data_IF_827310939366
#
_entry.id   IF_827310939366
#
_cell.length_a   1.000
_cell.length_b   1.000
_cell.length_c   1.000
_cell.angle_alpha   90.00
_cell.angle_beta   90.00
_cell.angle_gamma   90.00
#
_symmetry.space_group_name_H-M   'P 1'
#
loop_
_entity.id
_entity.type
_entity.pdbx_description
1 polymer ?
#
# COMPACT_ATOMS: atom_id res chain seq x y z
N UNK A 1 7.30 55.10 25.25
CA UNK A 1 6.63 54.65 25.43
C UNK A 1 7.23 53.70 24.33
N UNK A 2 7.87 52.72 25.07
CA UNK A 2 8.52 51.46 24.08
C UNK A 2 7.76 50.73 24.05
N UNK A 3 7.12 49.96 22.51
CA UNK A 3 6.65 48.72 22.39
C UNK A 3 7.63 47.53 22.38
N UNK A 4 7.17 47.12 23.55
CA UNK A 4 7.98 45.47 23.82
C UNK A 4 7.18 44.52 22.53
N UNK A 5 7.84 44.61 21.52
CA UNK A 5 7.98 43.09 20.41
C UNK A 5 8.21 42.23 21.15
N UNK A 6 7.71 41.29 21.56
CA UNK A 6 7.68 39.73 22.12
C UNK A 6 8.23 38.68 20.62
N UNK A 7 9.77 39.24 21.23
CA UNK A 7 10.51 37.84 20.26
C UNK A 7 9.62 36.63 20.44
N UNK A 8 9.97 35.67 19.51
CA UNK A 8 9.33 34.18 19.70
C UNK A 8 10.44 33.41 20.39
N UNK A 9 9.98 33.43 21.82
CA UNK A 9 10.99 32.32 22.78
C UNK A 9 10.58 31.46 22.12
N UNK A 10 11.90 30.37 21.87
CA UNK A 10 12.27 29.09 21.91
C UNK A 10 12.07 28.08 23.26
N UNK A 11 11.73 27.20 23.07
CA UNK A 11 10.80 26.84 24.80
C UNK A 11 12.48 25.75 24.83
N UNK A 12 12.97 25.47 25.97
CA UNK A 12 14.29 24.64 26.61
C UNK A 12 13.87 23.20 25.89
N UNK A 13 12.38 22.62 26.06
CA UNK A 13 12.25 21.80 25.70
C UNK A 13 11.86 21.63 23.92
N UNK A 14 12.17 22.37 23.43
CA UNK A 14 11.76 22.28 21.76
C UNK A 14 13.63 22.27 21.55
N UNK A 15 14.56 22.88 22.05
CA UNK A 15 15.90 22.89 21.56
C UNK A 15 16.38 21.63 22.51
N UNK A 16 16.10 20.89 23.41
CA UNK A 16 16.60 19.52 24.43
C UNK A 16 16.18 18.97 23.19
N UNK A 17 14.66 18.82 22.18
CA UNK A 17 14.41 17.51 21.55
C UNK A 17 14.71 17.98 20.39
N UNK A 18 15.81 19.17 19.76
CA UNK A 18 16.45 19.35 18.54
C UNK A 18 17.84 18.82 18.73
N UNK A 19 18.39 18.92 19.85
CA UNK A 19 19.84 18.29 19.92
C UNK A 19 20.01 16.72 20.55
N UNK A 20 18.58 16.39 20.99
CA UNK A 20 19.10 15.61 21.78
C UNK A 20 19.32 15.02 22.80
N UNK A 21 19.66 16.38 23.80
CA UNK A 21 19.99 16.30 25.19
C UNK A 21 20.02 17.60 25.76
N UNK A 22 19.55 17.89 26.83
CA UNK A 22 19.16 18.86 28.09
C UNK A 22 19.97 19.53 28.52
N UNK A 23 20.21 20.97 27.90
CA UNK A 23 21.06 21.67 28.57
C UNK A 23 20.99 22.62 29.51
N UNK A 24 21.60 22.74 30.24
CA UNK A 24 22.01 23.50 31.82
C UNK A 24 21.20 24.98 31.29
N UNK A 25 20.33 25.52 32.40
CA UNK A 25 20.24 26.68 32.46
C UNK A 25 20.71 27.95 31.72
N UNK A 26 21.89 27.95 32.11
CA UNK A 26 23.00 28.78 32.40
C UNK A 26 23.64 28.93 30.73
N UNK A 27 23.65 27.34 30.14
CA UNK A 27 24.28 26.85 28.63
C UNK A 27 23.24 27.85 28.24
N UNK A 28 21.73 26.89 28.04
CA UNK A 28 20.53 27.57 27.39
C UNK A 28 20.47 29.14 27.34
N UNK A 29 21.01 29.92 28.00
CA UNK A 29 21.00 31.35 27.60
C UNK A 29 21.93 32.08 27.34
N UNK A 30 22.96 30.93 27.13
CA UNK A 30 23.56 31.45 26.45
C UNK A 30 23.74 30.83 24.57
N UNK A 31 23.28 30.08 24.75
CA UNK A 31 23.12 29.67 23.26
C UNK A 31 21.56 30.62 22.75
N UNK A 32 21.00 31.03 23.20
CA UNK A 32 19.87 31.67 22.49
C UNK A 32 20.33 32.87 22.53
N UNK A 33 21.21 33.73 23.50
CA UNK A 33 21.76 35.01 22.45
C UNK A 33 22.81 35.05 21.49
N UNK A 34 22.91 33.78 20.71
CA UNK A 34 23.57 33.70 19.42
C UNK A 34 22.56 33.00 18.29
N UNK A 35 21.10 33.13 18.73
CA UNK A 35 19.97 32.46 18.14
C UNK A 35 19.71 33.51 17.03
N UNK A 36 19.49 33.51 15.54
CA UNK A 36 18.65 34.58 14.73
C UNK A 36 17.34 33.74 14.59
N UNK A 37 16.47 34.91 14.21
CA UNK A 37 15.27 34.53 14.39
C UNK A 37 15.30 35.20 12.48
N UNK A 38 14.54 34.11 11.78
CA UNK A 38 14.30 34.50 10.56
C UNK A 38 12.83 34.35 9.79
N UNK A 39 12.48 35.20 8.88
CA UNK A 39 11.03 34.91 8.24
C UNK A 39 11.19 34.97 6.89
N UNK A 40 11.61 33.84 6.51
CA UNK A 40 11.45 33.77 4.77
C UNK A 40 10.04 34.12 4.03
N UNK A 41 10.08 34.62 3.29
CA UNK A 41 8.51 35.01 1.92
C UNK A 41 8.67 33.55 1.28
N UNK A 42 7.42 33.33 1.52
CA UNK A 42 6.86 31.77 0.73
C UNK A 42 7.93 31.92 -0.31
N UNK A 43 8.15 30.55 -0.87
CA UNK A 43 9.13 30.12 -1.94
C UNK A 43 10.39 29.48 -1.17
N UNK A 44 10.99 28.96 -2.64
CA UNK A 44 12.71 28.11 -2.22
C UNK A 44 13.92 29.55 -1.39
N UNK A 45 14.26 28.79 -0.31
CA UNK A 45 15.03 29.95 0.35
C UNK A 45 15.95 29.23 1.29
N UNK A 46 16.39 27.90 1.23
CA UNK A 46 17.61 26.96 1.54
C UNK A 46 17.79 25.97 0.77
N UNK A 47 19.03 25.70 0.57
CA UNK A 47 19.63 24.49 -0.08
C UNK A 47 20.54 24.00 0.41
N UNK A 48 20.55 22.45 0.90
CA UNK A 48 21.72 21.99 1.42
C UNK A 48 22.80 21.56 -0.45
N UNK A 49 23.57 22.15 -0.10
CA UNK A 49 24.28 21.98 -1.61
C UNK A 49 26.17 22.35 -1.03
N UNK A 50 26.64 21.80 -1.37
CA UNK A 50 28.42 21.81 -1.32
C UNK A 50 28.50 22.80 -2.37
N UNK A 51 29.39 23.79 -2.60
CA UNK A 51 29.57 24.93 -3.53
C UNK A 51 30.06 24.52 -4.74
N UNK A 52 30.14 23.42 -5.36
CA UNK A 52 30.53 23.03 -6.42
C UNK A 52 29.63 22.35 -7.39
N UNK A 53 28.75 23.23 -7.70
CA UNK A 53 28.19 22.75 -9.60
C UNK A 53 27.31 24.10 -10.10
N UNK A 54 27.76 24.64 -11.32
CA UNK A 54 27.19 25.10 -12.14
C UNK A 54 26.03 26.00 -11.87
N UNK A 55 26.88 27.48 -11.77
CA UNK A 55 25.77 28.90 -11.90
C UNK A 55 24.59 28.30 -13.11
N UNK A 56 23.58 28.46 -12.91
CA UNK A 56 22.34 29.02 -13.51
C UNK A 56 20.99 28.60 -13.16
N UNK A 57 20.68 29.53 -11.85
CA UNK A 57 19.19 29.08 -11.40
C UNK A 57 19.21 30.21 -10.63
N UNK A 58 18.85 31.64 -11.06
CA UNK A 58 18.31 32.65 -10.47
C UNK A 58 17.59 32.42 -8.81
N UNK A 59 18.35 32.00 -7.80
CA UNK A 59 17.61 32.08 -6.21
C UNK A 59 18.95 32.32 -5.75
N UNK A 60 17.95 33.34 -4.57
CA UNK A 60 18.61 33.76 -3.30
C UNK A 60 19.26 33.14 -2.52
N UNK A 61 19.32 31.98 -2.36
CA UNK A 61 19.38 30.85 -1.41
C UNK A 61 20.97 30.87 -0.98
N UNK A 62 21.24 31.80 -0.38
CA UNK A 62 22.93 31.56 0.68
C UNK A 62 22.48 30.39 1.96
N UNK A 63 23.08 29.25 1.81
CA UNK A 63 23.54 28.39 2.40
C UNK A 63 24.11 28.40 3.71
N UNK A 64 23.65 29.28 4.63
CA UNK A 64 23.84 29.34 6.03
C UNK A 64 24.18 27.79 7.00
N UNK A 65 25.19 27.81 6.77
CA UNK A 65 25.58 26.13 7.71
C UNK A 65 25.03 26.33 9.01
N UNK A 66 24.27 25.20 9.51
CA UNK A 66 23.45 25.34 11.08
C UNK A 66 22.54 24.58 11.09
N UNK A 67 21.46 24.73 12.26
CA UNK A 67 20.49 24.19 12.13
C UNK A 67 19.43 25.41 12.77
N UNK A 68 18.08 24.84 11.58
CA UNK A 68 16.95 25.53 11.53
C UNK A 68 15.98 24.75 12.27
N UNK A 69 15.43 25.29 12.87
CA UNK A 69 14.02 25.17 13.82
C UNK A 69 13.16 25.76 13.82
N UNK A 70 11.73 25.33 13.61
CA UNK A 70 10.38 25.93 13.42
C UNK A 70 9.67 26.24 14.46
N UNK A 71 9.68 27.44 14.24
CA UNK A 71 8.59 28.32 15.84
C UNK A 71 7.37 28.13 15.29
N UNK A 72 6.92 28.56 14.09
CA UNK A 72 5.63 28.39 13.36
C UNK A 72 5.55 28.17 12.00
N UNK A 73 4.58 27.87 11.24
CA UNK A 73 4.55 27.02 10.05
C UNK A 73 4.57 26.07 9.89
N UNK A 74 5.26 25.69 8.40
CA UNK A 74 5.53 24.32 7.96
C UNK A 74 6.69 24.55 6.17
N UNK A 75 7.62 23.91 6.83
CA UNK A 75 8.85 23.33 5.60
C UNK A 75 8.54 22.34 4.85
N UNK A 76 8.39 22.40 3.36
CA UNK A 76 8.57 21.76 2.40
C UNK A 76 10.11 21.43 2.20
N UNK A 77 10.32 20.10 2.79
CA UNK A 77 11.62 19.42 2.15
C UNK A 77 11.81 18.62 0.67
N UNK A 78 12.44 19.29 -0.44
CA UNK A 78 12.45 18.94 -1.70
C UNK A 78 14.15 18.40 -2.11
N UNK A 79 13.64 17.05 -3.20
CA UNK A 79 15.03 16.95 -3.39
C UNK A 79 15.57 17.85 -4.30
N UNK A 80 16.87 17.38 -5.17
CA UNK A 80 17.48 18.14 -6.22
C UNK A 80 16.27 18.35 -7.41
N UNK A 81 15.72 17.85 -7.79
CA UNK A 81 14.56 17.87 -9.17
C UNK A 81 13.10 18.42 -8.38
N UNK A 82 13.26 18.67 -7.13
CA UNK A 82 12.38 19.60 -7.08
C UNK A 82 10.69 19.14 -6.48
N UNK A 83 10.89 17.51 -5.98
CA UNK A 83 10.02 16.85 -5.10
C UNK A 83 9.82 16.60 -4.11
N UNK A 84 8.60 16.17 -3.35
CA UNK A 84 8.61 16.78 -2.33
C UNK A 84 8.72 15.33 -1.36
N UNK A 85 10.28 15.42 -0.31
CA UNK A 85 10.48 14.52 0.10
C UNK A 85 9.67 14.53 1.58
N UNK A 86 9.64 15.61 2.41
CA UNK A 86 8.60 15.63 3.26
C UNK A 86 8.43 17.01 4.15
N UNK A 87 7.28 16.79 4.69
CA UNK A 87 7.02 18.41 5.19
C UNK A 87 6.97 18.60 6.58
N UNK A 88 7.91 19.10 6.77
CA UNK A 88 8.33 19.59 8.62
C UNK A 88 7.37 20.22 9.56
N UNK A 89 7.04 20.02 10.25
CA UNK A 89 5.79 21.56 11.15
C UNK A 89 6.69 22.00 12.32
N UNK A 90 5.59 22.50 13.37
CA UNK A 90 6.00 23.28 14.44
C UNK A 90 7.19 22.53 14.60
N UNK A 91 8.08 22.73 15.73
CA UNK A 91 8.92 22.10 16.56
C UNK A 91 10.10 21.14 16.30
N UNK A 92 9.83 21.05 14.51
CA UNK A 92 10.47 20.12 14.09
C UNK A 92 11.87 21.06 13.10
N UNK A 93 13.15 20.29 12.97
CA UNK A 93 14.28 20.81 12.66
C UNK A 93 14.65 20.28 11.09
N UNK A 94 15.83 21.10 10.69
CA UNK A 94 16.60 21.06 9.32
C UNK A 94 17.85 21.42 9.05
N UNK A 95 18.81 21.13 8.10
CA UNK A 95 19.72 21.96 7.99
C UNK A 95 21.08 21.18 8.91
N UNK A 96 20.79 19.70 9.74
CA UNK A 96 21.74 18.75 10.17
C UNK A 96 22.71 18.69 9.07
N UNK A 97 22.26 18.04 7.73
CA UNK A 97 23.34 17.93 6.79
C UNK A 97 24.83 18.97 6.89
N UNK A 98 24.57 20.20 6.94
CA UNK A 98 26.04 20.97 6.46
C UNK A 98 26.27 21.17 7.82
N UNK A 99 26.19 20.19 8.92
CA UNK A 99 26.98 20.01 10.07
C UNK A 99 28.02 18.98 10.03
N UNK A 100 28.13 18.16 8.76
CA UNK A 100 28.72 17.36 8.22
C UNK A 100 29.05 16.69 6.82
N UNK A 101 30.42 18.29 6.38
CA UNK A 101 30.21 18.18 4.90
C UNK A 101 31.57 16.84 4.52
N UNK A 102 32.09 16.24 6.09
CA UNK A 102 33.12 15.24 5.19
C UNK A 102 32.44 13.91 4.62
N UNK A 103 31.14 13.69 5.01
CA UNK A 103 30.42 12.51 4.11
C UNK A 103 29.42 12.86 3.26
N UNK A 104 29.23 12.39 2.01
CA UNK A 104 28.66 12.35 0.76
C UNK A 104 26.88 12.17 1.09
N UNK A 105 26.50 13.34 1.74
CA UNK A 105 24.92 13.08 1.93
C UNK A 105 24.00 13.60 0.72
N UNK A 106 22.83 13.19 0.52
CA UNK A 106 22.28 13.66 -0.93
C UNK A 106 21.88 15.47 -0.05
N UNK A 107 22.06 16.12 -1.42
CA UNK A 107 21.33 17.60 -1.29
C UNK A 107 20.11 17.41 -1.26
N UNK A 108 19.59 18.49 -0.54
CA UNK A 108 17.89 18.70 -0.12
C UNK A 108 17.61 20.19 -0.19
N UNK A 109 16.78 21.14 -0.20
CA UNK A 109 15.73 21.90 -0.71
C UNK A 109 14.91 22.30 -0.04
N UNK A 110 14.90 23.51 0.93
CA UNK A 110 13.73 23.89 1.70
C UNK A 110 12.79 24.65 1.31
N UNK A 111 11.96 24.59 0.99
CA UNK A 111 10.60 25.45 0.81
C UNK A 111 9.75 25.75 1.73
N UNK A 112 9.48 27.42 1.94
CA UNK A 112 8.52 27.58 3.46
C UNK A 112 7.32 27.87 2.85
N UNK A 113 6.55 27.85 3.59
CA UNK A 113 5.05 27.75 3.64
C UNK A 113 4.41 29.18 4.20
N UNK A 114 3.09 29.44 3.69
CA UNK A 114 2.80 30.35 4.67
C UNK A 114 3.10 31.11 6.19
N UNK A 115 3.26 31.48 6.44
CA UNK A 115 3.65 32.83 8.08
C UNK A 115 4.61 31.61 8.43
N UNK A 116 5.97 31.28 8.24
CA UNK A 116 7.30 30.44 8.24
C UNK A 116 7.79 31.41 9.51
N UNK A 117 7.92 30.66 10.43
CA UNK A 117 9.08 31.57 11.54
C UNK A 117 10.11 30.15 11.86
N UNK A 118 11.66 30.94 11.88
CA UNK A 118 12.20 30.14 12.04
C UNK A 118 13.34 30.32 12.90
N UNK A 119 14.02 29.81 13.56
CA UNK A 119 15.15 30.12 14.16
C UNK A 119 16.28 29.60 13.68
N UNK A 120 17.51 29.81 13.85
CA UNK A 120 18.66 29.45 13.01
C UNK A 120 19.71 29.80 13.93
N UNK A 121 20.45 28.30 14.02
CA UNK A 121 21.48 28.10 15.02
C UNK A 121 22.49 28.05 14.45
N UNK A 122 23.53 28.75 14.34
CA UNK A 122 24.70 28.62 13.66
C UNK A 122 25.28 27.80 13.79
N UNK A 123 26.41 27.14 12.82
CA UNK A 123 26.95 26.23 12.88
C UNK A 123 28.28 26.12 13.77
N UNK A 124 28.73 27.66 14.46
CA UNK A 124 29.75 27.26 15.08
C UNK A 124 29.62 27.16 16.58
N UNK A 125 28.24 27.68 16.91
CA UNK A 125 27.54 27.33 18.29
C UNK A 125 27.16 25.77 18.28
N UNK A 126 26.52 25.19 17.08
CA UNK A 126 26.36 23.56 17.21
C UNK A 126 27.54 22.69 17.18
N UNK A 127 28.74 23.28 16.38
CA UNK A 127 30.14 22.24 16.71
C UNK A 127 30.42 22.83 18.17
N UNK A 128 30.42 23.43 18.92
CA UNK A 128 31.18 23.90 19.91
C UNK A 128 30.53 23.30 20.95
N UNK A 129 29.28 23.23 20.60
CA UNK A 129 28.36 21.68 21.39
C UNK A 129 28.47 20.57 21.45
N UNK A 130 28.79 20.10 20.30
CA UNK A 130 29.15 18.74 20.03
C UNK A 130 30.63 18.14 20.46
N UNK A 131 31.60 19.37 20.13
CA UNK A 131 32.86 19.33 21.04
C UNK A 131 32.89 18.87 22.61
N UNK A 132 32.13 19.79 23.39
CA UNK A 132 31.84 19.15 24.91
C UNK A 132 30.53 18.19 25.37
N UNK A 133 29.91 17.95 23.87
CA UNK A 133 28.77 17.01 24.47
C UNK A 133 28.65 15.70 23.16
N UNK A 134 29.21 14.60 23.38
CA UNK A 134 29.52 13.81 22.38
C UNK A 134 28.06 13.16 21.33
N UNK A 135 26.85 13.02 22.81
CA UNK A 135 25.84 12.45 22.56
C UNK A 135 24.62 13.41 21.42
N UNK A 136 25.32 15.08 21.66
CA UNK A 136 24.65 15.74 20.57
C UNK A 136 24.94 15.49 19.46
N UNK A 137 26.28 15.02 18.95
CA UNK A 137 27.08 14.75 17.75
C UNK A 137 26.24 12.94 17.35
N UNK A 138 26.43 12.71 18.32
CA UNK A 138 25.41 11.23 18.06
C UNK A 138 24.10 10.91 17.20
N UNK A 139 22.98 12.02 17.46
CA UNK A 139 21.88 12.28 17.96
C UNK A 139 21.87 13.09 16.38
N UNK A 140 22.53 14.52 16.24
CA UNK A 140 22.56 15.06 15.16
C UNK A 140 22.83 14.17 14.00
N UNK A 141 23.88 13.20 13.99
CA UNK A 141 24.38 12.02 13.12
C UNK A 141 22.91 11.25 12.03
N UNK A 142 22.68 10.59 13.82
CA UNK A 142 21.85 10.01 13.51
C UNK A 142 20.45 10.61 12.60
N UNK A 143 20.20 11.80 13.12
CA UNK A 143 18.79 12.47 11.74
C UNK A 143 19.63 12.94 10.74
N UNK A 144 20.89 13.33 10.37
CA UNK A 144 21.04 13.27 8.95
C UNK A 144 21.24 11.92 8.32
N UNK A 145 21.40 10.84 9.10
CA UNK A 145 21.33 9.49 8.11
C UNK A 145 19.76 9.19 7.88
N UNK A 146 19.09 9.73 8.52
CA UNK A 146 17.67 9.53 8.44
C UNK A 146 17.19 10.31 7.60
N UNK A 147 17.68 11.17 7.12
CA UNK A 147 17.08 12.46 6.32
C UNK A 147 17.90 12.04 4.96
N UNK A 148 19.03 11.59 5.06
CA UNK A 148 19.60 10.64 3.50
C UNK A 148 19.30 10.01 3.26
N UNK A 149 19.10 8.83 4.18
CA UNK A 149 17.97 7.32 3.69
C UNK A 149 16.18 7.73 3.05
N UNK A 150 15.91 9.06 3.74
CA UNK A 150 14.50 9.40 2.66
C UNK A 150 14.71 9.66 1.59
N UNK A 151 15.97 10.50 1.53
CA UNK A 151 16.25 10.91 -0.30
C UNK A 151 17.08 10.13 -0.99
N UNK A 152 17.74 9.29 -0.43
CA UNK A 152 18.00 7.71 -1.38
C UNK A 152 16.85 6.78 -1.50
N UNK A 153 15.92 6.71 -0.77
CA UNK A 153 14.73 5.82 -1.55
C UNK A 153 14.18 6.39 -2.73
N UNK A 154 13.51 7.59 -2.54
CA UNK A 154 12.78 8.62 -3.10
C UNK A 154 13.89 8.31 -4.37
N UNK A 155 15.09 8.75 -4.76
CA UNK A 155 15.84 9.11 -6.08
C UNK A 155 15.86 6.99 -6.19
N UNK A 156 15.75 6.02 -5.85
CA UNK A 156 16.35 5.16 -5.83
C UNK A 156 14.30 4.34 -6.72
N UNK A 157 13.66 4.68 -6.30
CA UNK A 157 12.07 4.53 -6.58
C UNK A 157 11.83 5.39 -8.09
N UNK A 158 13.05 6.49 -8.18
CA UNK A 158 12.80 7.45 -9.52
C UNK A 158 14.06 6.55 -10.66
N UNK A 159 14.97 6.00 -9.87
CA UNK A 159 15.39 5.16 -11.00
C UNK A 159 14.68 3.46 -11.67
N UNK A 160 13.99 3.20 -10.72
CA UNK A 160 13.33 1.96 -10.60
C UNK A 160 12.18 2.47 -11.60
N UNK A 161 10.91 3.51 -11.91
CA UNK A 161 10.54 4.22 -13.10
C UNK A 161 11.20 5.35 -13.67
N UNK A 162 11.77 4.20 -14.60
CA UNK A 162 12.90 4.73 -15.77
C UNK A 162 11.89 6.07 -16.43
N UNK A 163 11.92 7.14 -16.16
CA UNK A 163 11.25 8.35 -16.85
C UNK A 163 12.20 9.15 -17.34
N UNK A 164 12.78 8.63 -18.44
CA UNK A 164 13.47 9.74 -19.89
C UNK A 164 12.89 11.04 -19.46
N UNK A 165 14.25 11.73 -19.45
CA UNK A 165 13.56 13.25 -19.10
C UNK A 165 14.28 13.31 -21.03
N UNK A 166 13.35 14.16 -21.53
CA UNK A 166 13.60 14.78 -23.43
C UNK A 166 14.29 15.56 -22.58
N UNK A 167 15.59 15.59 -23.54
CA UNK A 167 16.26 17.18 -23.00
C UNK A 167 15.94 18.26 -24.41
N UNK A 168 15.92 19.16 -23.91
CA UNK A 168 16.41 20.67 -24.65
C UNK A 168 16.18 20.24 -26.47
N UNK A 169 15.20 21.00 -27.32
CA UNK A 169 15.21 21.99 -28.12
C UNK A 169 14.19 22.93 -28.21
N UNK A 170 14.01 24.53 -27.32
CA UNK A 170 13.64 25.58 -27.95
C UNK A 170 14.22 27.02 -28.01
N UNK A 171 14.88 27.57 -28.53
CA UNK A 171 15.62 28.80 -28.36
C UNK A 171 14.50 30.06 -28.39
N UNK A 172 15.33 30.50 -27.13
CA UNK A 172 14.55 31.68 -26.88
C UNK A 172 15.39 32.74 -27.55
N UNK A 173 14.06 33.81 -28.09
CA UNK A 173 15.10 35.32 -28.93
C UNK A 173 13.86 36.55 -28.68
N UNK A 174 13.79 37.33 -28.47
CA UNK A 174 13.17 38.09 -27.43
C UNK A 174 12.18 39.08 -27.11
N UNK A 175 11.60 38.97 -25.68
CA UNK A 175 11.31 39.72 -25.30
C UNK A 175 9.90 41.20 -26.04
N UNK A 176 8.74 40.81 -26.32
CA UNK A 176 8.05 42.00 -26.19
C UNK A 176 6.99 42.38 -25.28
N UNK A 177 6.47 43.33 -24.52
CA UNK A 177 5.81 43.84 -23.24
C UNK A 177 4.20 44.20 -24.20
N UNK A 178 2.84 43.78 -23.40
CA UNK A 178 1.89 44.15 -23.55
C UNK A 178 1.19 43.55 -22.34
N UNK A 179 0.35 44.50 -21.60
CA UNK A 179 -0.50 44.38 -20.75
C UNK A 179 -1.88 44.08 -21.18
N UNK A 180 -3.28 44.00 -20.35
CA UNK A 180 -3.36 43.08 -19.19
C UNK A 180 -4.67 42.38 -19.90
N UNK A 181 -5.17 41.24 -19.99
CA UNK A 181 -6.69 40.93 -20.30
C UNK A 181 -6.83 39.38 -19.52
N UNK A 182 -8.03 40.00 -18.44
CA UNK A 182 -8.68 39.61 -18.29
C UNK A 182 -8.78 38.19 -17.42
N UNK A 183 -8.74 37.92 -15.71
CA UNK A 183 -9.19 37.22 -15.25
C UNK A 183 -10.49 36.16 -15.56
N UNK A 184 -10.51 34.77 -16.32
CA UNK A 184 -11.63 33.54 -16.36
C UNK A 184 -11.10 32.50 -15.37
N UNK A 185 -12.36 32.53 -14.71
CA UNK A 185 -13.04 31.29 -13.66
C UNK A 185 -11.76 30.79 -12.60
N UNK A 186 -12.67 31.26 -11.11
CA UNK A 186 -12.22 30.66 -10.37
C UNK A 186 -12.64 29.53 -10.32
N UNK A 187 -11.28 28.36 -10.21
CA UNK A 187 -11.76 26.69 -9.63
C UNK A 187 -13.00 26.58 -8.98
N UNK A 188 -14.21 26.21 -9.75
CA UNK A 188 -15.30 26.04 -8.98
C UNK A 188 -15.29 24.51 -7.65
N UNK A 189 -15.13 25.06 -6.66
CA UNK A 189 -15.06 24.08 -5.47
C UNK A 189 -15.75 23.13 -6.06
N UNK A 190 -15.15 21.86 -6.22
CA UNK A 190 -15.80 20.14 -6.91
C UNK A 190 -16.92 20.04 -5.73
N UNK A 191 -17.82 19.47 -6.15
CA UNK A 191 -19.03 19.13 -5.03
C UNK A 191 -18.11 18.09 -4.24
N UNK A 192 -18.67 17.90 -2.73
CA UNK A 192 -18.18 17.18 -1.69
C UNK A 192 -18.34 15.50 -2.70
N UNK A 193 -17.29 15.41 -2.86
CA UNK A 193 -17.94 13.87 -3.58
C UNK A 193 -18.14 12.82 -2.18
N UNK A 194 -19.23 12.17 -1.69
CA UNK A 194 -19.69 10.99 -1.23
C UNK A 194 -19.72 9.64 -2.36
N UNK A 195 -18.20 9.03 -1.45
CA UNK A 195 -18.40 7.58 -2.72
C UNK A 195 -20.06 6.98 -2.37
N UNK A 196 -20.63 6.48 -3.62
CA UNK A 196 -22.05 6.27 -2.92
C UNK A 196 -21.40 4.21 -3.17
N UNK A 197 -22.02 3.76 -2.63
CA UNK A 197 -21.39 1.90 -2.36
C UNK A 197 -21.19 1.72 -4.26
N UNK A 198 -20.37 0.81 -4.36
CA UNK A 198 -20.27 0.40 -5.86
C UNK A 198 -21.28 -0.85 -5.92
N UNK A 199 -21.82 -1.20 -5.16
CA UNK A 199 -23.10 -1.92 -4.70
C UNK A 199 -24.88 -1.38 -5.39
N UNK A 200 -24.53 -0.79 -6.63
CA UNK A 200 -25.55 -0.38 -7.65
C UNK A 200 -25.98 -0.77 -8.56
N UNK A 201 -24.63 -1.11 -9.42
CA UNK A 201 -24.40 -1.70 -10.44
C UNK A 201 -24.69 -3.57 -10.63
N UNK A 202 -26.33 -3.58 -10.86
CA UNK A 202 -26.50 -4.86 -11.52
C UNK A 202 -28.37 -5.13 -10.65
N UNK A 203 -28.77 -3.95 -11.45
CA UNK A 203 -29.94 -3.43 -10.47
C UNK A 203 -31.62 -4.47 -10.91
N UNK A 204 -31.25 -5.49 -11.00
CA UNK A 204 -32.43 -6.35 -10.64
C UNK A 204 -31.87 -7.74 -10.06
N UNK A 205 -31.16 -8.38 -10.90
CA UNK A 205 -30.99 -9.69 -9.82
C UNK A 205 -30.22 -9.14 -8.42
N UNK A 206 -29.56 -8.17 -8.08
CA UNK A 206 -28.87 -8.27 -7.23
C UNK A 206 -30.16 -7.82 -5.93
N UNK A 207 -30.68 -7.39 -6.33
CA UNK A 207 -32.63 -6.77 -5.71
C UNK A 207 -33.07 -8.10 -5.36
N UNK A 208 -33.05 -9.01 -6.23
CA UNK A 208 -33.34 -10.75 -6.26
C UNK A 208 -32.63 -11.30 -5.22
N UNK A 209 -31.16 -11.32 -4.92
CA UNK A 209 -30.79 -12.05 -4.26
C UNK A 209 -30.07 -11.52 -2.52
N UNK A 210 -29.73 -10.07 -2.85
CA UNK A 210 -29.46 -9.53 -1.77
C UNK A 210 -28.08 -10.14 -1.15
N UNK A 211 -27.54 -10.44 -2.04
CA UNK A 211 -26.16 -11.11 -1.77
C UNK A 211 -24.77 -10.00 -1.69
N UNK A 212 -24.69 -10.09 -0.26
CA UNK A 212 -23.55 -8.78 0.11
C UNK A 212 -22.09 -9.15 0.06
N UNK A 213 -21.18 -8.66 0.00
CA UNK A 213 -19.58 -9.10 -0.19
C UNK A 213 -19.28 -9.99 1.51
N UNK A 214 -19.11 -11.22 0.51
CA UNK A 214 -18.15 -12.20 1.63
C UNK A 214 -16.49 -12.23 1.79
N UNK A 215 -16.41 -12.47 3.09
CA UNK A 215 -14.87 -13.17 3.10
C UNK A 215 -14.68 -13.86 3.96
N UNK A 216 -14.28 -15.31 3.64
CA UNK A 216 -14.39 -16.11 5.23
C UNK A 216 -12.45 -15.82 5.22
N UNK A 217 -12.37 -15.66 7.11
CA UNK A 217 -11.70 -15.55 7.98
C UNK A 217 -10.38 -16.70 7.51
N UNK A 218 -9.00 -16.61 7.29
CA UNK A 218 -8.35 -17.67 7.31
C UNK A 218 -7.62 -18.13 8.72
N UNK A 219 -7.66 -17.42 9.21
CA UNK A 219 -7.43 -18.05 11.36
C UNK A 219 -8.55 -17.25 11.86
N UNK A 220 -8.69 -17.85 12.80
CA UNK A 220 -9.33 -17.60 14.01
C UNK A 220 -9.52 -16.07 14.87
N UNK A 221 -8.13 -15.56 14.92
CA UNK A 221 -7.86 -14.18 15.07
C UNK A 221 -8.14 -13.04 14.17
N UNK A 222 -8.72 -13.73 12.87
CA UNK A 222 -8.82 -12.32 11.70
C UNK A 222 -10.28 -11.81 11.31
N UNK A 223 -11.38 -12.45 12.27
CA UNK A 223 -12.47 -11.77 11.98
C UNK A 223 -12.85 -10.64 11.98
N UNK A 224 -11.92 -9.75 12.95
CA UNK A 224 -11.76 -8.21 12.62
C UNK A 224 -11.13 -7.79 11.35
N UNK A 225 -10.12 -8.20 10.97
CA UNK A 225 -9.83 -7.97 9.40
C UNK A 225 -10.17 -8.30 8.34
N UNK A 226 -11.17 -9.34 8.23
CA UNK A 226 -11.94 -10.33 7.76
C UNK A 226 -13.66 -9.22 7.51
N UNK A 227 -13.78 -8.78 8.41
CA UNK A 227 -14.97 -7.53 8.47
C UNK A 227 -14.57 -6.28 7.50
N UNK A 228 -13.45 -5.73 7.87
CA UNK A 228 -12.39 -4.68 7.17
C UNK A 228 -12.61 -4.86 5.67
N UNK A 229 -12.07 -6.20 5.30
CA UNK A 229 -11.88 -6.38 3.95
C UNK A 229 -13.42 -6.63 3.07
N UNK A 230 -14.52 -7.08 4.05
CA UNK A 230 -16.09 -7.08 3.53
C UNK A 230 -16.31 -5.40 3.20
N UNK A 231 -16.10 -4.50 4.03
CA UNK A 231 -16.83 -3.13 4.28
C UNK A 231 -16.00 -2.78 3.10
N UNK A 232 -14.65 -2.69 2.82
CA UNK A 232 -13.83 -2.28 1.56
C UNK A 232 -14.48 -2.54 0.29
N UNK A 233 -14.82 -3.95 0.18
CA UNK A 233 -15.51 -4.71 -0.86
C UNK A 233 -16.64 -3.78 -1.66
N UNK A 234 -17.72 -3.80 -0.18
CA UNK A 234 -18.95 -3.07 -0.45
C UNK A 234 -18.42 -1.23 -0.60
N UNK A 235 -17.73 -0.44 -0.63
CA UNK A 235 -17.38 0.28 -1.09
C UNK A 235 -16.47 -0.04 -2.24
N UNK A 236 -15.83 -0.48 -2.72
CA UNK A 236 -15.29 -1.14 -4.29
C UNK A 236 -14.01 -1.23 -4.53
N UNK A 237 -13.80 -1.24 -3.17
CA UNK A 237 -11.83 -1.06 -2.96
C UNK A 237 -11.77 -2.71 -2.91
N UNK A 238 -10.41 -3.57 -2.65
CA UNK A 238 -9.73 -4.28 -2.44
C UNK A 238 -8.43 -4.14 -1.92
N UNK A 239 -8.32 -5.01 -1.28
CA UNK A 239 -7.20 -4.88 0.18
C UNK A 239 -7.11 -6.89 0.67
N UNK A 240 -5.47 -6.77 0.47
CA UNK A 240 -5.51 -7.46 1.02
C UNK A 240 -5.40 -8.23 2.33
N UNK A 241 -5.98 -9.33 2.88
CA UNK A 241 -6.25 -9.66 3.91
C UNK A 241 -4.84 -9.58 4.90
N UNK A 242 -3.86 -9.68 4.39
CA UNK A 242 -2.42 -9.88 5.42
C UNK A 242 -2.60 -8.06 5.22
N UNK A 243 -2.37 -7.23 4.93
CA UNK A 243 -2.37 -5.82 4.61
C UNK A 243 -2.91 -5.31 6.34
N UNK A 244 -4.24 -5.44 5.84
CA UNK A 244 -5.59 -4.91 6.97
C UNK A 244 -5.22 -5.78 8.27
N UNK A 245 -4.70 -7.21 8.82
CA UNK A 245 -4.34 -7.77 9.39
C UNK A 245 -2.87 -7.35 10.28
N UNK A 246 -2.00 -6.76 9.63
CA UNK A 246 -0.88 -6.01 10.11
C UNK A 246 -1.11 -4.65 10.33
N UNK A 247 -2.08 -3.77 9.53
CA UNK A 247 -2.19 -2.18 9.99
C UNK A 247 -3.63 -2.51 11.25
N UNK A 248 -3.96 -3.70 11.93
CA UNK A 248 -4.76 -3.95 12.56
C UNK A 248 -3.98 -4.24 13.88
N UNK A 249 -2.98 -4.53 13.59
CA UNK A 249 -1.89 -4.69 14.62
C UNK A 249 -2.89 -6.44 15.46
N UNK A 250 -2.91 -7.38 14.55
CA UNK A 250 -3.95 -8.83 15.12
C UNK A 250 -2.65 -9.20 15.56
N UNK A 251 -2.98 -10.14 17.25
CA UNK A 251 -2.51 -10.75 17.33
C UNK A 251 -3.03 -12.51 17.70
N UNK A 252 -2.56 -13.17 18.26
CA UNK A 252 -3.00 -14.86 18.67
C UNK A 252 -4.65 -14.03 19.59
N UNK A 253 -4.85 -13.33 20.30
CA UNK A 253 -5.97 -12.79 20.54
C UNK A 253 -7.08 -12.30 19.87
N UNK A 254 -6.49 -12.18 18.68
CA UNK A 254 -7.93 -11.13 17.89
C UNK A 254 -7.43 -9.91 17.80
N UNK A 255 -8.26 -9.21 17.17
CA UNK A 255 -7.98 -7.27 16.73
C UNK A 255 -8.59 -6.66 18.03
N UNK A 256 -8.02 -5.68 18.10
CA UNK A 256 -9.07 -5.00 19.35
C UNK A 256 -9.87 -4.11 18.78
N UNK A 257 -11.05 -3.18 19.14
CA UNK A 257 -11.81 -2.73 18.33
C UNK A 257 -10.81 -0.91 18.01
N UNK A 258 -9.96 -0.67 18.95
CA UNK A 258 -8.79 0.42 18.76
C UNK A 258 -7.85 -0.07 17.08
N UNK A 259 -7.37 -0.77 17.09
CA UNK A 259 -6.81 -1.44 15.90
C UNK A 259 -7.32 -1.43 14.57
N UNK A 260 -8.94 -1.76 14.79
CA UNK A 260 -9.88 -1.88 13.55
C UNK A 260 -9.81 -0.55 13.29
N UNK A 261 -10.03 0.42 14.02
CA UNK A 261 -9.95 1.93 14.07
C UNK A 261 -8.69 2.56 13.20
N UNK A 262 -8.12 2.11 13.98
CA UNK A 262 -6.49 2.71 12.95
C UNK A 262 -6.25 2.41 11.84
N UNK A 263 -6.78 0.55 11.25
CA UNK A 263 -6.70 0.04 9.95
C UNK A 263 -7.19 0.89 8.89
N UNK A 264 -8.64 0.97 9.52
CA UNK A 264 -9.73 1.81 8.86
C UNK A 264 -9.19 2.67 8.19
N UNK A 265 -9.07 3.65 9.47
CA UNK A 265 -8.59 5.19 9.08
C UNK A 265 -7.25 4.97 7.91
N UNK A 266 -6.07 4.26 8.40
CA UNK A 266 -4.87 3.73 7.33
C UNK A 266 -5.07 3.89 6.06
N UNK A 267 -6.35 3.24 5.73
CA UNK A 267 -6.80 2.82 4.58
C UNK A 267 -8.01 4.25 3.91
N UNK A 268 -8.29 4.74 4.30
CA UNK A 268 -8.95 6.00 4.14
C UNK A 268 -10.28 5.93 4.60
N UNK A 269 -10.89 5.41 5.54
CA UNK A 269 -12.07 5.58 6.18
C UNK A 269 -12.26 6.69 7.64
N UNK A 270 -13.87 7.02 7.76
CA UNK A 270 -13.47 7.64 9.00
C UNK A 270 -14.01 6.93 10.02
N UNK A 271 -13.99 6.75 11.15
CA UNK A 271 -14.55 5.78 11.72
C UNK A 271 -15.07 6.32 13.27
N UNK A 272 -15.34 5.97 13.64
CA UNK A 272 -16.35 6.26 14.93
C UNK A 272 -17.09 4.96 15.53
N UNK A 273 -16.55 4.74 16.69
CA UNK A 273 -16.72 3.82 17.56
C UNK A 273 -17.64 4.38 18.64
N UNK A 274 -18.64 3.64 18.37
CA UNK A 274 -19.44 3.46 19.46
C UNK A 274 -20.25 2.67 20.26
N UNK A 275 -21.03 2.69 21.37
CA UNK A 275 -21.64 1.93 22.52
C UNK A 275 -23.24 2.77 21.94
N UNK A 276 -23.82 1.95 21.41
CA UNK A 276 -25.32 2.08 21.24
C UNK A 276 -26.72 0.91 21.35
N UNK A 277 -27.59 1.53 21.56
CA UNK A 277 -28.77 0.78 21.43
C UNK A 277 -29.00 0.60 20.51
N UNK A 278 -29.80 -0.53 19.98
CA UNK A 278 -30.44 -1.44 18.79
C UNK A 278 -30.94 0.10 17.65
N UNK A 279 -31.70 0.55 18.53
CA UNK A 279 -32.51 1.72 17.81
C UNK A 279 -31.68 3.03 17.31
N UNK A 280 -30.25 2.96 17.90
CA UNK A 280 -29.74 4.04 17.50
C UNK A 280 -28.86 3.59 16.24
N UNK A 281 -28.54 2.44 16.39
CA UNK A 281 -27.56 1.31 15.39
C UNK A 281 -28.47 1.11 13.85
N UNK A 282 -29.80 1.19 14.36
CA UNK A 282 -30.47 1.07 13.21
C UNK A 282 -30.85 2.43 12.48
N UNK A 283 -30.65 3.88 13.17
CA UNK A 283 -30.62 5.05 12.55
C UNK A 283 -29.35 5.93 11.91
N UNK A 284 -28.44 4.49 12.06
CA UNK A 284 -26.62 4.63 11.41
C UNK A 284 -26.58 4.58 9.85
N UNK A 285 -25.96 4.91 9.35
CA UNK A 285 -25.14 4.51 7.92
C UNK A 285 -24.44 3.08 8.05
N UNK A 286 -25.07 2.05 7.54
CA UNK A 286 -24.30 0.52 7.10
C UNK A 286 -24.01 0.73 5.80
N UNK A 287 -22.62 -0.17 5.64
CA UNK A 287 -22.26 -1.13 6.97
C UNK A 287 -21.58 -0.80 7.85
N UNK A 288 -21.76 -1.53 8.74
CA UNK A 288 -21.05 -1.08 10.16
C UNK A 288 -20.05 -2.79 10.57
N UNK A 289 -19.24 -2.91 11.59
CA UNK A 289 -19.08 -3.61 12.07
C UNK A 289 -19.27 -3.67 13.65
N UNK A 290 -20.01 -5.14 14.15
CA UNK A 290 -20.23 -5.08 15.46
C UNK A 290 -19.41 -5.96 16.24
N UNK A 291 -19.34 -5.76 17.23
CA UNK A 291 -18.83 -6.95 18.24
C UNK A 291 -19.97 -7.81 18.54
N UNK A 292 -19.78 -9.26 18.83
CA UNK A 292 -20.25 -10.27 18.65
C UNK A 292 -19.81 -11.44 19.78
N UNK A 293 -20.56 -11.63 20.51
CA UNK A 293 -20.66 -12.94 21.61
C UNK A 293 -19.62 -12.83 22.70
N UNK A 294 -19.05 -11.65 22.29
CA UNK A 294 -17.53 -10.98 23.23
C UNK A 294 -16.61 -11.20 23.10
N UNK A 295 -16.71 -11.97 22.03
CA UNK A 295 -15.17 -12.61 21.14
C UNK A 295 -15.39 -12.40 19.70
N UNK A 296 -16.01 -11.73 18.98
CA UNK A 296 -16.30 -11.86 17.48
C UNK A 296 -17.03 -10.50 16.89
N UNK A 297 -16.13 -10.24 15.54
CA UNK A 297 -16.75 -9.46 15.04
C UNK A 297 -17.65 -9.64 13.82
N UNK A 298 -18.50 -9.30 13.53
CA UNK A 298 -19.06 -9.66 12.14
C UNK A 298 -19.94 -8.36 11.44
N UNK A 299 -20.05 -8.17 9.93
CA UNK A 299 -20.38 -7.08 9.33
C UNK A 299 -22.26 -6.97 9.88
N UNK A 300 -22.48 -5.43 10.18
CA UNK A 300 -24.01 -5.59 9.62
C UNK A 300 -24.33 -4.31 8.08
N UNK A 301 -24.84 -5.34 7.35
CA UNK A 301 -25.24 -4.85 6.12
C UNK A 301 -26.37 -3.72 6.14
N UNK A 302 -27.55 -4.40 6.67
CA UNK A 302 -28.82 -3.94 6.64
C UNK A 302 -29.63 -4.36 7.88
N UNK A 303 -30.28 -3.32 8.12
CA UNK A 303 -31.15 -3.36 9.16
C UNK A 303 -32.50 -2.92 8.52
N UNK A 304 -33.42 -3.76 8.66
CA UNK A 304 -34.95 -3.64 8.12
C UNK A 304 -36.11 -4.04 9.25
N UNK A 305 -37.45 -3.43 9.41
CA UNK A 305 -37.93 -3.41 10.44
C UNK A 305 -38.24 -4.54 11.09
N UNK A 306 -38.12 -5.88 10.31
CA UNK A 306 -37.89 -7.02 10.87
C UNK A 306 -37.05 -8.12 11.17
N UNK A 307 -35.97 -7.66 10.36
CA UNK A 307 -34.87 -8.60 10.40
C UNK A 307 -33.39 -7.79 10.17
N UNK A 308 -32.15 -8.42 10.15
CA UNK A 308 -30.99 -7.85 10.39
C UNK A 308 -29.77 -8.98 9.49
N UNK A 309 -29.63 -7.81 8.38
CA UNK A 309 -28.83 -8.90 7.70
C UNK A 309 -27.86 -8.70 8.01
N UNK A 310 -27.05 -9.50 8.57
CA UNK A 310 -25.39 -9.92 8.91
C UNK A 310 -24.31 -10.42 7.75
N UNK A 311 -23.15 -10.76 8.03
CA UNK A 311 -22.18 -11.09 7.69
C UNK A 311 -21.33 -11.31 8.78
N UNK A 312 -21.11 -13.11 8.86
CA UNK A 312 -20.45 -13.35 9.59
C UNK A 312 -18.89 -13.80 8.83
N UNK A 313 -17.73 -13.71 9.27
CA UNK A 313 -15.94 -14.08 8.47
C UNK A 313 -16.05 -15.76 8.56
N UNK A 314 -16.38 -15.99 9.96
CA UNK A 314 -16.21 -17.66 10.00
C UNK A 314 -17.61 -18.45 9.60
N UNK A 315 -18.51 -17.66 8.82
CA UNK A 315 -19.68 -18.75 8.56
C UNK A 315 -20.15 -17.98 7.54
N UNK A 316 -21.72 -17.67 7.24
CA UNK A 316 -21.53 -16.93 6.28
C UNK A 316 -22.57 -15.19 6.25
N UNK A 317 -22.77 -15.00 5.28
CA UNK A 317 -24.46 -14.18 5.39
C UNK A 317 -25.32 -14.73 5.62
N UNK A 318 -25.84 -14.37 6.95
CA UNK A 318 -27.01 -14.53 7.97
C UNK A 318 -27.98 -13.65 7.90
N UNK A 319 -29.54 -14.29 8.53
CA UNK A 319 -30.45 -12.89 8.57
C UNK A 319 -31.05 -13.12 9.17
N UNK A 320 -31.09 -12.20 10.73
CA UNK A 320 -31.29 -12.53 12.06
C UNK A 320 -33.00 -12.02 12.37
N UNK A 321 -33.45 -12.09 13.57
CA UNK A 321 -34.49 -11.24 14.34
C UNK A 321 -34.07 -10.28 15.00
N UNK A 322 -34.58 -9.35 15.17
CA UNK A 322 -33.81 -7.94 16.08
C UNK A 322 -33.76 -8.73 17.54
N UNK A 323 -34.78 -9.56 17.85
CA UNK A 323 -34.56 -10.59 19.40
C UNK A 323 -33.29 -11.10 19.61
N UNK A 324 -32.92 -12.40 17.97
CA UNK A 324 -31.58 -13.01 18.45
C UNK A 324 -30.65 -11.82 18.11
N UNK A 325 -30.21 -11.00 16.98
CA UNK A 325 -29.30 -9.82 16.97
C UNK A 325 -28.56 -9.17 18.41
N UNK A 326 -30.33 -8.96 19.29
CA UNK A 326 -29.93 -8.16 20.39
C UNK A 326 -29.53 -9.34 21.48
N UNK A 327 -29.58 -10.39 21.40
CA UNK A 327 -28.91 -11.17 22.81
C UNK A 327 -27.58 -11.36 22.53
N UNK A 328 -26.63 -11.79 21.22
CA UNK A 328 -25.87 -11.95 21.03
C UNK A 328 -24.54 -10.53 20.60
N UNK A 329 -25.46 -9.62 20.63
CA UNK A 329 -24.71 -8.06 20.40
C UNK A 329 -24.15 -7.89 21.52
N UNK A 330 -22.96 -7.42 21.56
CA UNK A 330 -22.14 -6.76 22.76
C UNK A 330 -22.63 -5.32 22.88
N UNK A 331 -23.16 -4.72 22.35
CA UNK A 331 -23.77 -3.31 22.13
C UNK A 331 -22.54 -2.55 22.01
N UNK A 332 -21.66 -2.57 21.23
CA UNK A 332 -20.73 -2.49 20.26
C UNK A 332 -20.17 -1.92 19.35
N UNK A 333 -20.19 -1.26 18.75
CA UNK A 333 -20.25 -0.90 17.02
C UNK A 333 -18.78 0.09 16.34
N UNK A 334 -18.27 -0.81 15.08
CA UNK A 334 -17.66 0.46 14.58
C UNK A 334 -18.44 1.22 13.33
N UNK A 335 -18.63 2.44 13.31
CA UNK A 335 -19.19 2.45 12.08
C UNK A 335 -18.25 3.34 11.14
N UNK A 336 -18.17 2.97 9.33
CA UNK A 336 -17.25 3.55 9.04
C UNK A 336 -17.87 4.10 7.52
N UNK A 337 -16.94 5.02 7.70
CA UNK A 337 -17.57 6.26 6.42
C UNK A 337 -16.46 6.52 5.49
N UNK A 338 -16.51 6.30 4.33
CA UNK A 338 -15.59 6.02 3.42
C UNK A 338 -15.10 8.02 3.53
N UNK A 339 -13.84 8.65 2.74
CA UNK A 339 -13.60 9.73 3.00
C UNK A 339 -12.77 9.78 1.38
N UNK A 340 -12.36 10.85 1.10
CA UNK A 340 -11.41 11.31 -0.22
C UNK A 340 -10.17 10.17 -0.41
N UNK A 341 -9.76 10.26 1.00
CA UNK A 341 -8.27 9.35 1.06
C UNK A 341 -8.34 7.50 0.45
N UNK A 342 -9.96 7.82 1.02
CA UNK A 342 -10.24 5.86 0.46
C UNK A 342 -9.97 5.43 -0.84
N UNK A 343 -10.68 6.54 -1.66
CA UNK A 343 -10.67 6.83 -3.08
C UNK A 343 -9.26 6.73 -3.95
N UNK A 344 -8.25 7.28 -3.19
CA UNK A 344 -6.84 7.67 -3.88
C UNK A 344 -6.01 6.21 -3.17
N UNK A 345 -6.28 5.71 -1.84
CA UNK A 345 -6.14 4.56 -1.60
C UNK A 345 -5.66 3.32 -2.99
N UNK A 346 -4.16 2.98 -3.33
CA UNK A 346 -4.09 2.03 -3.98
C UNK A 346 -4.81 0.80 -4.12
N UNK A 347 -5.69 -0.30 -4.31
CA UNK A 347 -6.52 -1.48 -4.16
C UNK A 347 -5.64 -2.29 -3.92
N UNK A 348 -5.09 -3.15 -3.49
CA UNK A 348 -3.56 -4.39 -3.25
C UNK A 348 -4.82 -5.17 -3.98
N UNK A 349 -4.99 -5.62 -5.46
CA UNK A 349 -5.69 -6.94 -5.85
C UNK A 349 -4.34 -7.67 -5.92
N UNK A 350 -4.66 -9.13 -5.37
CA UNK A 350 -3.45 -9.87 -5.70
C UNK A 350 -3.37 -10.63 -6.84
N UNK A 351 -2.88 -10.83 -8.12
CA UNK A 351 -2.97 -11.12 -9.73
C UNK A 351 -2.86 -12.62 -9.74
N UNK A 352 -3.70 -12.78 -10.37
CA UNK A 352 -3.62 -14.70 -10.69
C UNK A 352 -2.31 -14.39 -11.54
N UNK A 353 -2.05 -13.44 -12.16
CA UNK A 353 -0.79 -13.33 -13.14
C UNK A 353 0.70 -13.61 -12.42
N UNK A 354 0.53 -13.08 -10.87
CA UNK A 354 1.70 -13.37 -10.47
C UNK A 354 1.76 -15.06 -10.11
N UNK A 355 1.04 -15.96 -10.30
CA UNK A 355 1.39 -17.28 -10.49
C UNK A 355 1.87 -17.90 -11.58
N UNK A 356 1.61 -17.02 -12.86
CA UNK A 356 1.84 -17.27 -13.85
C UNK A 356 3.77 -17.00 -13.99
N UNK A 357 3.89 -16.23 -13.13
CA UNK A 357 5.93 -15.78 -13.03
C UNK A 357 6.35 -17.21 -12.42
N UNK A 358 5.74 -18.38 -11.66
CA UNK A 358 5.99 -19.48 -11.01
C UNK A 358 6.09 -20.59 -12.31
N UNK A 359 5.46 -20.10 -13.89
CA UNK A 359 4.89 -21.51 -14.33
C UNK A 359 5.89 -20.98 -15.57
N UNK A 360 6.69 -19.77 -15.91
CA UNK A 360 7.46 -19.51 -16.56
C UNK A 360 8.38 -20.33 -16.67
N UNK A 361 9.43 -20.68 -15.83
CA UNK A 361 10.83 -21.86 -16.09
C UNK A 361 9.99 -22.72 -16.73
N UNK A 362 9.24 -23.52 -16.45
CA UNK A 362 8.85 -24.89 -16.71
C UNK A 362 7.65 -24.65 -18.15
N UNK A 363 7.29 -23.81 -19.00
CA UNK A 363 7.13 -23.48 -20.27
C UNK A 363 7.11 -24.49 -21.26
N UNK A 364 8.37 -24.40 -21.70
CA UNK A 364 8.55 -25.50 -22.54
C UNK A 364 8.03 -26.96 -22.44
N UNK A 365 8.11 -27.72 -21.27
CA UNK A 365 7.58 -29.17 -21.12
C UNK A 365 5.67 -29.00 -20.99
N UNK A 366 5.73 -27.98 -20.29
CA UNK A 366 4.02 -27.68 -20.57
C UNK A 366 3.61 -27.72 -22.47
N UNK A 367 4.50 -27.14 -22.76
CA UNK A 367 3.88 -26.68 -24.65
C UNK A 367 4.45 -28.39 -25.17
N UNK A 368 5.60 -28.93 -24.88
CA UNK A 368 5.58 -30.19 -24.89
C UNK A 368 4.56 -31.25 -24.63
N UNK A 369 3.86 -31.60 -23.67
CA UNK A 369 2.51 -31.73 -23.06
C UNK A 369 1.73 -31.73 -23.66
N UNK A 370 1.48 -30.35 -24.20
CA UNK A 370 0.47 -30.40 -24.94
C UNK A 370 0.11 -30.65 -26.10
N UNK A 371 1.54 -30.28 -27.19
CA UNK A 371 1.78 -31.30 -28.20
C UNK A 371 1.15 -32.37 -28.16
N UNK A 372 1.88 -33.14 -27.30
CA UNK A 372 1.64 -34.61 -27.36
C UNK A 372 0.07 -34.97 -26.97
N UNK A 373 -0.18 -34.05 -26.64
CA UNK A 373 -2.25 -34.39 -25.69
C UNK A 373 -2.77 -34.28 -27.06
N UNK A 374 -2.57 -33.30 -27.71
CA UNK A 374 -3.16 -32.74 -29.29
C UNK A 374 -2.74 -34.13 -30.07
N UNK A 375 -1.65 -34.14 -30.62
CA UNK A 375 -1.50 -35.75 -31.17
C UNK A 375 -2.06 -37.32 -30.94
N UNK A 376 -2.13 -37.17 -29.38
CA UNK A 376 -2.92 -38.40 -29.14
C UNK A 376 -4.63 -38.32 -29.07
N UNK A 377 -5.04 -37.00 -28.80
CA UNK A 377 -6.21 -36.88 -29.14
C UNK A 377 -6.21 -36.96 -31.04
N UNK A 378 -5.85 -36.43 -31.43
CA UNK A 378 -6.37 -36.56 -33.16
C UNK A 378 -5.50 -38.09 -33.77
N UNK A 379 -5.10 -38.58 -32.99
CA UNK A 379 -5.13 -40.45 -33.00
C UNK A 379 -6.09 -41.39 -32.26
N UNK A 380 -6.71 -40.42 -31.08
CA UNK A 380 -7.64 -41.02 -30.59
C UNK A 380 -8.68 -41.38 -31.61
N UNK A 381 -9.34 -40.33 -32.57
CA UNK A 381 -10.26 -40.60 -33.98
C UNK A 381 -10.24 -41.42 -35.16
N UNK A 382 -8.62 -42.24 -34.64
CA UNK A 382 -8.08 -43.95 -35.69
C UNK A 382 -9.69 -44.68 -35.36
N UNK A 383 -9.64 -44.70 -33.61
CA UNK A 383 -10.90 -45.66 -33.54
C UNK A 383 -12.12 -45.76 -33.93
N UNK A 384 -12.87 -44.26 -34.16
CA UNK A 384 -14.12 -44.75 -34.83
C UNK A 384 -14.07 -44.62 -35.51
N UNK A 385 -12.56 -44.35 -37.02
CA UNK A 385 -12.37 -44.82 -38.54
C UNK A 385 -12.30 -46.40 -38.73
N UNK A 386 -11.39 -47.11 -37.71
CA UNK A 386 -11.13 -48.52 -37.52
C UNK A 386 -12.97 -49.02 -37.41
N UNK A 387 -13.45 -48.71 -36.38
CA UNK A 387 -14.99 -48.85 -36.05
C UNK A 387 -16.36 -49.10 -37.32
N UNK A 388 -15.95 -48.09 -37.97
CA UNK A 388 -16.57 -47.96 -39.55
C UNK A 388 -16.17 -48.59 -40.41
N UNK A 389 -14.70 -48.46 -40.70
CA UNK A 389 -14.88 -49.73 -41.54
C UNK A 389 -14.65 -51.03 -41.46
N UNK A 390 -15.05 -51.55 -39.68
CA UNK A 390 -15.38 -52.81 -39.38
C UNK A 390 -16.28 -53.07 -40.32
N UNK A 391 -17.53 -52.23 -39.83
CA UNK A 391 -18.86 -51.94 -40.06
C UNK A 391 -19.20 -51.80 -41.63
N UNK A 392 -19.05 -51.24 -42.09
CA UNK A 392 -19.13 -50.76 -42.91
C UNK A 392 -18.73 -51.81 -44.50
N UNK A 393 -17.44 -52.16 -44.04
CA UNK A 393 -16.58 -52.72 -45.40
C UNK A 393 -16.35 -54.24 -45.13
N UNK A 394 -15.75 -55.04 -43.54
CA UNK A 394 -15.43 -56.19 -43.40
C UNK A 394 -17.11 -56.70 -42.60
N UNK A 395 -17.99 -56.61 -42.11
CA UNK A 395 -19.03 -57.30 -42.06
C UNK A 395 -19.87 -57.27 -43.35
N UNK A 396 -20.10 -56.72 -44.47
CA UNK A 396 -20.32 -56.69 -45.17
C UNK A 396 -19.86 -57.46 -46.62
N UNK A 397 -18.71 -57.15 -46.60
CA UNK A 397 -17.73 -58.08 -47.59
C UNK A 397 -17.71 -59.62 -47.24
N UNK A 398 -17.96 -60.04 -45.65
CA UNK A 398 -17.65 -61.02 -45.11
C UNK A 398 -16.08 -61.90 -45.89
N UNK A 399 -15.20 -60.24 -45.51
CA UNK A 399 -13.63 -61.29 -45.64
C UNK A 399 -13.22 -61.53 -44.57
N UNK A 400 -12.68 -62.64 -44.04
CA UNK A 400 -11.86 -63.72 -42.91
C UNK A 400 -10.37 -62.30 -42.95
N UNK A 401 -9.89 -62.21 -44.18
CA UNK A 401 -8.95 -61.68 -44.09
C UNK A 401 -8.59 -60.40 -43.96
N UNK A 402 -9.39 -58.92 -44.21
CA UNK A 402 -9.53 -58.10 -44.29
C UNK A 402 -9.93 -57.68 -42.53
N UNK A 403 -10.82 -58.59 -41.70
CA UNK A 403 -11.48 -58.64 -40.92
C UNK A 403 -9.99 -59.01 -39.52
N UNK A 404 -9.29 -59.98 -39.90
CA UNK A 404 -7.59 -60.20 -39.59
C UNK A 404 -6.63 -59.17 -39.40
N UNK A 405 -6.71 -58.00 -40.08
CA UNK A 405 -5.28 -57.26 -40.50
C UNK A 405 -6.01 -55.82 -40.11
N UNK A 406 -7.40 -55.92 -39.80
CA UNK A 406 -7.85 -54.94 -39.34
C UNK A 406 -7.70 -54.91 -37.93
N UNK A 407 -8.18 -56.33 -37.22
CA UNK A 407 -8.03 -56.13 -36.16
C UNK A 407 -6.90 -56.49 -35.14
N UNK A 408 -5.90 -56.92 -36.11
CA UNK A 408 -4.42 -56.52 -35.71
C UNK A 408 -3.63 -55.05 -35.74
N UNK A 409 -4.09 -54.43 -36.75
CA UNK A 409 -3.87 -52.93 -36.70
C UNK A 409 -4.69 -52.36 -35.35
N UNK A 410 -5.88 -52.86 -35.28
CA UNK A 410 -6.71 -52.06 -33.94
C UNK A 410 -5.49 -52.42 -32.59
N UNK A 411 -5.33 -54.07 -32.53
CA UNK A 411 -4.43 -54.66 -31.15
C UNK A 411 -2.87 -53.68 -30.96
N UNK A 412 -2.42 -53.29 -32.71
CA UNK A 412 -1.11 -52.81 -32.37
C UNK A 412 -1.22 -51.18 -32.29
N UNK A 413 -2.18 -50.55 -32.92
CA UNK A 413 -2.63 -49.37 -32.31
C UNK A 413 -3.25 -48.69 -30.96
N UNK A 414 -3.90 -49.80 -30.32
CA UNK A 414 -4.14 -49.94 -28.96
C UNK A 414 -3.46 -50.19 -27.84
N UNK A 415 -1.98 -50.94 -28.36
CA UNK A 415 -0.92 -50.96 -27.63
C UNK A 415 0.01 -49.96 -27.46
N UNK A 416 0.26 -48.83 -28.67
CA UNK A 416 0.86 -48.14 -28.64
C UNK A 416 0.05 -46.58 -28.34
N UNK A 417 -1.02 -46.79 -28.59
CA UNK A 417 -1.69 -45.65 -27.78
C UNK A 417 -1.63 -45.46 -25.65
N UNK A 418 -1.73 -46.79 -25.29
CA UNK A 418 -1.75 -46.94 -24.07
C UNK A 418 -0.06 -46.72 -23.77
N UNK A 419 1.03 -46.98 -24.85
CA UNK A 419 2.50 -46.38 -24.30
C UNK A 419 2.41 -44.57 -23.96
N UNK A 420 2.11 -44.17 -25.17
CA UNK A 420 2.09 -43.11 -25.75
C UNK A 420 1.42 -42.23 -24.20
N UNK A 421 0.05 -42.53 -24.09
CA UNK A 421 -1.09 -42.35 -22.71
C UNK A 421 0.14 -42.20 -21.36
N UNK A 422 0.93 -43.35 -21.12
CA UNK A 422 2.00 -43.51 -20.10
C UNK A 422 2.95 -42.47 -20.33
N UNK A 423 3.73 -42.35 -21.41
CA UNK A 423 4.75 -41.06 -21.80
C UNK A 423 4.49 -40.15 -21.27
N UNK A 424 3.06 -39.77 -21.62
CA UNK A 424 2.14 -38.20 -21.75
C UNK A 424 1.89 -38.15 -20.05
N UNK A 425 1.28 -39.55 -19.11
CA UNK A 425 1.47 -38.93 -18.00
C UNK A 425 2.52 -39.06 -17.16
N UNK A 426 3.87 -39.89 -17.48
CA UNK A 426 5.03 -39.65 -16.66
C UNK A 426 5.61 -38.44 -16.67
N UNK A 427 5.48 -37.47 -18.00
CA UNK A 427 5.89 -36.02 -18.30
C UNK A 427 5.14 -35.05 -17.56
N UNK A 428 3.93 -35.18 -17.84
CA UNK A 428 2.71 -34.75 -16.57
C UNK A 428 3.49 -34.85 -15.25
N UNK A 429 3.32 -35.79 -14.55
CA UNK A 429 3.81 -36.01 -13.36
C UNK A 429 5.44 -35.66 -13.13
N UNK A 430 6.24 -35.65 -13.55
CA UNK A 430 7.80 -34.93 -13.55
C UNK A 430 7.77 -33.68 -13.75
N UNK A 431 6.82 -33.11 -14.32
CA UNK A 431 6.76 -31.60 -14.38
C UNK A 431 6.08 -31.16 -12.96
N UNK A 432 5.24 -31.43 -12.76
CA UNK A 432 3.75 -31.26 -11.83
C UNK A 432 4.73 -31.47 -10.14
N UNK A 433 5.70 -32.16 -10.06
CA UNK A 433 6.51 -32.33 -9.05
C UNK A 433 7.63 -31.51 -8.91
N UNK A 434 8.22 -31.15 -10.02
CA UNK A 434 9.21 -30.21 -10.38
C UNK A 434 8.73 -28.92 -9.82
N UNK A 435 7.46 -28.86 -10.16
CA UNK A 435 6.99 -27.10 -9.97
C UNK A 435 6.72 -26.99 -8.15
N UNK A 436 6.00 -28.49 -7.95
CA UNK A 436 5.68 -28.16 -6.25
C UNK A 436 6.63 -28.23 -5.25
N UNK A 437 7.60 -28.86 -5.56
CA UNK A 437 8.97 -28.48 -4.85
C UNK A 437 9.45 -27.37 -5.10
N UNK A 438 9.39 -26.61 -6.40
CA UNK A 438 10.18 -25.06 -6.43
C UNK A 438 9.15 -24.42 -5.43
N UNK A 439 7.52 -24.55 -5.44
CA UNK A 439 6.83 -23.67 -4.77
C UNK A 439 6.91 -24.10 -3.13
N UNK A 440 7.01 -25.23 -2.84
CA UNK A 440 7.12 -25.20 -1.39
C UNK A 440 8.50 -24.66 -1.05
N UNK A 441 9.68 -25.07 -1.20
CA UNK A 441 10.96 -24.62 -1.34
C UNK A 441 10.89 -23.26 -0.95
N UNK A 442 10.44 -22.79 -2.05
CA UNK A 442 10.03 -20.76 -2.53
C UNK A 442 9.11 -20.28 -1.38
N UNK A 443 8.12 -21.20 -0.72
CA UNK A 443 7.61 -20.79 0.39
C UNK A 443 8.08 -21.18 1.64
N UNK A 444 8.83 -22.11 1.70
CA UNK A 444 9.48 -22.38 2.97
C UNK A 444 10.80 -21.32 3.41
N UNK A 445 11.41 -21.14 2.26
CA UNK A 445 12.35 -19.75 2.18
C UNK A 445 12.05 -18.55 2.40
N UNK A 446 10.76 -18.32 1.59
CA UNK A 446 10.03 -16.79 1.88
C UNK A 446 9.84 -17.01 3.78
N UNK A 447 9.05 -18.11 3.84
CA UNK A 447 8.65 -18.23 5.53
C UNK A 447 9.51 -18.13 6.64
N UNK A 448 10.76 -18.62 6.16
CA UNK A 448 12.05 -18.66 7.35
C UNK A 448 12.27 -17.26 7.12
N UNK A 449 12.50 -16.32 6.28
CA UNK A 449 12.93 -14.93 5.87
C UNK A 449 12.14 -13.99 6.82
N UNK A 450 10.91 -14.26 7.13
CA UNK A 450 10.09 -13.48 8.07
C UNK A 450 10.23 -12.88 9.22
N UNK A 451 10.30 -11.67 9.98
CA UNK A 451 10.21 -11.24 11.05
C UNK A 451 9.78 -11.99 12.21
N UNK A 452 10.51 -12.06 13.27
CA UNK A 452 9.75 -12.82 14.39
C UNK A 452 8.16 -12.70 14.85
N UNK A 453 8.11 -10.78 14.79
CA UNK A 453 6.84 -10.70 14.75
C UNK A 453 5.59 -11.36 13.72
N UNK A 454 5.88 -11.75 12.72
CA UNK A 454 5.35 -12.59 12.06
C UNK A 454 4.30 -13.50 12.61
N UNK A 455 5.93 -14.52 13.00
CA UNK A 455 4.93 -15.79 13.95
C UNK A 455 4.25 -15.49 15.00
N UNK A 456 4.59 -14.60 16.39
CA UNK A 456 4.34 -14.12 17.55
C UNK A 456 2.76 -14.07 17.46
N UNK A 457 2.31 -13.12 16.03
CA UNK A 457 1.10 -12.80 15.82
C UNK A 457 0.15 -14.32 14.74
N UNK A 458 0.74 -15.04 14.61
CA UNK A 458 0.11 -16.47 14.48
C UNK A 458 -0.06 -17.54 15.42
#
# INVERSE_FOLDING_TARGET
MVKSSSAPIISPQQLSKTLGYSLSPSEFQRVLKRCQFKEPKVGKFWHAGTSNANSNANSNANSNAGIYIIIAGKVRLLDGAGELITTLETEESFGELTLFPEVDLEPYLARASVNLKLCFLPADVVLALMDRYPQIRDHLWNTAQLRDSQCQMRSSERAATGTQNPTSAHSATPFTSGSPQKTKSQKKIKKAFFPHPAQRVGHWFQRVSRRYPFYAQQSASDCGAACLVMVSRYWGKQFSLNRLRKLANVNRDGASLRGLCFAAESVGFSTRPVQASFDELAKQKLPAIVHWEGKHFIVVYEITKTHVVVCDPGLEQRTLTHREFNQDWSGYALLLEPTLKFKDTKASSTSIWQFFELIKPHWLMLVEILIASIFLQLFGLVTPIFTQLILDRVVVQRSQVTLTTVVLGLLLFSFFRVAMTGLRQYLLVHTAQKIDLALIVGFIRHTFRLPLSYFESR
#
